data_IF_803756642957
#
_entry.id   IF_803756642957
#
_cell.length_a   1.000
_cell.length_b   1.000
_cell.length_c   1.000
_cell.angle_alpha   90.00
_cell.angle_beta   90.00
_cell.angle_gamma   90.00
#
_symmetry.space_group_name_H-M   'P 1'
#
loop_
_entity.id
_entity.type
_entity.pdbx_description
1 polymer ?
#
# COMPACT_ATOMS: atom_id res chain seq x y z
N UNK A 1 39.44 51.20 18.75
CA UNK A 1 39.45 49.99 18.72
C UNK A 1 38.04 49.47 18.68
N UNK A 2 36.94 49.50 18.07
CA UNK A 2 35.68 48.97 18.10
C UNK A 2 35.46 47.96 16.83
N UNK A 3 35.33 46.58 17.18
CA UNK A 3 34.56 45.96 16.47
C UNK A 3 33.55 46.08 15.60
N UNK A 4 32.90 46.69 14.23
CA UNK A 4 31.70 45.79 13.90
C UNK A 4 31.74 45.00 13.06
N UNK A 5 31.61 43.84 13.52
CA UNK A 5 31.47 42.70 13.10
C UNK A 5 29.75 42.48 11.97
N UNK A 6 30.46 42.92 10.79
CA UNK A 6 29.28 42.63 10.23
C UNK A 6 28.69 41.19 10.17
N UNK A 7 27.08 41.52 10.13
CA UNK A 7 26.61 40.26 10.70
C UNK A 7 26.79 39.32 8.98
N UNK A 8 27.21 38.19 9.14
CA UNK A 8 26.52 37.68 8.11
C UNK A 8 25.20 37.15 8.39
N UNK A 9 24.62 37.46 8.36
CA UNK A 9 22.84 37.16 8.68
C UNK A 9 22.85 36.05 6.90
N UNK A 10 21.99 35.11 7.19
CA UNK A 10 21.27 34.22 6.77
C UNK A 10 20.92 34.22 5.29
N UNK A 11 22.13 33.90 4.24
CA UNK A 11 21.40 32.52 2.92
C UNK A 11 21.20 31.89 3.23
N UNK A 12 20.47 31.12 4.30
CA UNK A 12 20.29 30.08 4.11
C UNK A 12 18.98 29.96 3.39
N UNK A 13 18.68 30.34 2.22
CA UNK A 13 17.66 29.69 1.54
C UNK A 13 17.44 28.51 0.68
N UNK A 14 17.51 27.50 2.38
CA UNK A 14 17.27 25.99 2.06
C UNK A 14 16.36 25.91 1.06
N UNK A 15 16.49 25.50 0.00
CA UNK A 15 15.34 24.64 -1.22
C UNK A 15 14.63 23.29 -0.27
N UNK A 16 13.98 24.40 0.26
CA UNK A 16 12.91 23.45 0.99
C UNK A 16 12.41 22.12 -0.13
N UNK A 17 12.85 21.06 0.12
CA UNK A 17 13.24 19.72 -0.86
C UNK A 17 11.44 19.24 0.00
N UNK A 18 10.62 19.64 -0.60
CA UNK A 18 9.62 18.67 0.11
C UNK A 18 9.82 17.00 0.36
N UNK A 19 9.54 16.95 1.04
CA UNK A 19 9.26 15.29 1.65
C UNK A 19 8.33 14.54 1.06
N UNK A 20 8.16 13.41 0.69
CA UNK A 20 6.97 12.32 0.86
C UNK A 20 6.95 12.51 2.06
N UNK A 21 5.51 12.76 2.90
CA UNK A 21 4.62 12.43 4.23
C UNK A 21 3.82 11.12 4.46
N UNK A 22 3.50 10.92 5.12
CA UNK A 22 2.43 9.69 5.58
C UNK A 22 0.97 10.29 5.21
N UNK A 23 0.43 9.72 4.64
CA UNK A 23 -1.15 10.25 4.42
C UNK A 23 -1.26 9.76 3.22
N UNK A 24 -2.67 9.99 2.72
CA UNK A 24 -3.18 9.62 1.66
C UNK A 24 -3.52 10.55 0.18
N UNK A 25 -3.32 10.16 -0.52
CA UNK A 25 -3.39 11.72 -1.80
C UNK A 25 -4.52 11.10 -2.58
N UNK A 26 -4.91 11.82 -2.96
CA UNK A 26 -6.05 11.99 -4.21
C UNK A 26 -5.45 12.30 -5.46
N UNK A 27 -5.51 11.83 -6.57
CA UNK A 27 -4.99 12.23 -7.96
C UNK A 27 -5.29 11.57 -9.18
N UNK A 28 -4.90 11.94 -10.44
CA UNK A 28 -5.49 12.12 -11.53
C UNK A 28 -3.83 11.92 -12.97
N UNK A 29 -5.04 10.75 -13.51
CA UNK A 29 -3.71 10.56 -15.00
C UNK A 29 -4.26 11.51 -15.90
N UNK A 30 -3.93 11.68 -17.29
CA UNK A 30 -3.78 12.16 -18.26
C UNK A 30 -5.49 11.72 -18.83
N UNK A 31 -5.58 10.66 -18.61
CA UNK A 31 -6.88 10.23 -19.28
C UNK A 31 -7.91 10.54 -18.03
N UNK A 32 -7.81 11.23 -17.02
CA UNK A 32 -8.53 11.69 -15.92
C UNK A 32 -9.46 10.14 -15.42
N UNK A 33 -8.74 9.27 -15.02
CA UNK A 33 -8.98 8.38 -13.97
C UNK A 33 -8.29 8.63 -12.52
N UNK A 34 -9.03 8.19 -11.91
CA UNK A 34 -9.17 8.81 -10.16
C UNK A 34 -8.21 7.70 -9.86
N UNK A 35 -6.93 8.18 -9.18
CA UNK A 35 -6.50 7.22 -8.02
C UNK A 35 -6.54 7.80 -6.70
N UNK A 36 -6.14 6.87 -5.87
CA UNK A 36 -5.49 7.23 -4.34
C UNK A 36 -4.37 6.58 -3.90
N UNK A 37 -3.63 7.46 -3.42
CA UNK A 37 -2.65 6.77 -2.98
C UNK A 37 -2.11 7.06 -1.60
N UNK A 38 -1.77 5.83 -0.69
CA UNK A 38 -2.02 5.53 0.89
C UNK A 38 -0.42 5.53 0.84
N UNK A 39 -0.12 6.07 1.69
CA UNK A 39 1.42 5.98 2.02
C UNK A 39 1.85 5.91 3.44
N UNK A 40 2.60 4.67 4.07
CA UNK A 40 3.09 4.30 5.73
C UNK A 40 4.34 4.68 6.04
N UNK A 41 5.09 4.97 6.75
CA UNK A 41 6.45 4.73 7.06
C UNK A 41 6.65 3.20 7.29
N UNK A 42 7.79 2.97 7.23
CA UNK A 42 8.09 1.08 7.30
C UNK A 42 8.69 1.60 8.62
N UNK A 43 8.30 0.95 10.04
CA UNK A 43 8.90 1.11 10.90
C UNK A 43 10.31 0.75 11.25
N UNK A 44 10.71 -0.54 10.39
CA UNK A 44 12.16 -0.70 10.50
C UNK A 44 12.90 -0.24 9.52
N UNK A 45 12.39 0.51 9.10
CA UNK A 45 13.30 1.57 8.13
C UNK A 45 13.31 3.03 7.60
N UNK A 46 13.52 4.07 8.46
CA UNK A 46 13.25 5.83 8.58
C UNK A 46 13.53 6.35 6.82
N UNK A 47 12.67 6.41 6.54
CA UNK A 47 12.33 7.04 5.44
C UNK A 47 12.27 6.31 4.08
N UNK A 48 11.86 5.26 4.35
CA UNK A 48 11.05 4.09 3.61
C UNK A 48 9.58 4.40 3.82
N UNK A 49 8.94 4.18 2.62
CA UNK A 49 7.04 3.88 2.91
C UNK A 49 7.01 2.41 2.49
N UNK A 50 6.00 1.93 2.91
CA UNK A 50 4.58 1.46 2.24
C UNK A 50 3.62 2.14 1.00
N UNK A 51 3.48 1.92 -0.09
CA UNK A 51 2.65 2.66 -1.14
C UNK A 51 1.46 1.29 -0.91
N UNK A 52 0.31 2.05 -0.90
CA UNK A 52 -1.09 1.00 -1.71
C UNK A 52 -1.62 2.56 -2.92
N UNK A 53 -1.55 2.02 -3.93
CA UNK A 53 -2.14 2.84 -5.19
C UNK A 53 -3.03 1.92 -5.91
N UNK A 54 -4.52 3.14 -5.74
CA UNK A 54 -5.35 2.15 -5.70
C UNK A 54 -6.39 3.12 -7.02
N UNK A 55 -6.82 2.44 -8.18
CA UNK A 55 -7.70 2.77 -9.19
C UNK A 55 -8.89 2.68 -8.92
N UNK A 56 -9.90 3.33 -8.56
CA UNK A 56 -11.39 3.93 -8.39
C UNK A 56 -12.14 3.25 -9.43
N UNK A 57 -12.23 3.56 -10.60
CA UNK A 57 -12.91 2.81 -11.77
C UNK A 57 -12.47 1.49 -11.83
N UNK A 58 -11.12 1.35 -11.76
CA UNK A 58 -11.02 0.15 -12.06
C UNK A 58 -10.62 -1.60 -11.39
N UNK A 59 -10.72 -0.97 -9.97
CA UNK A 59 -10.97 -2.17 -8.88
C UNK A 59 -9.32 -2.53 -8.95
N UNK A 60 -8.61 -2.15 -9.50
CA UNK A 60 -7.15 -2.02 -9.23
C UNK A 60 -6.40 -1.55 -7.85
N UNK A 61 -5.67 -2.48 -7.12
CA UNK A 61 -4.86 -1.76 -6.68
C UNK A 61 -3.59 -2.55 -6.48
N UNK A 62 -2.43 -1.59 -6.19
CA UNK A 62 -0.98 -2.35 -6.59
C UNK A 62 -0.28 -1.96 -4.94
N UNK A 63 0.29 -2.88 -4.45
CA UNK A 63 1.11 -2.05 -3.21
C UNK A 63 2.41 -2.30 -3.71
N UNK A 64 3.30 -0.93 -3.43
CA UNK A 64 4.81 -0.88 -3.19
C UNK A 64 5.32 -0.48 -2.21
N UNK A 65 6.78 -1.18 -2.00
CA UNK A 65 7.69 -0.15 -1.11
C UNK A 65 8.49 1.12 -1.86
N UNK A 66 8.58 2.14 -1.31
CA UNK A 66 8.66 2.89 -1.59
C UNK A 66 10.19 3.70 -0.92
N UNK A 67 11.16 3.29 -1.62
CA UNK A 67 12.77 4.00 -1.56
C UNK A 67 13.46 5.24 -1.96
N UNK A 68 13.45 6.19 -0.97
CA UNK A 68 14.28 7.56 -1.40
C UNK A 68 15.74 7.11 -2.11
N UNK A 69 15.53 7.93 -3.32
CA UNK A 69 16.64 7.98 -4.21
C UNK A 69 17.37 9.55 -3.35
N UNK A 70 16.54 10.47 -3.27
CA UNK A 70 17.23 11.87 -2.62
C UNK A 70 15.58 12.97 -1.99
N UNK A 71 16.12 14.03 -1.37
CA UNK A 71 15.00 14.31 -0.14
C UNK A 71 13.55 14.45 -1.01
N UNK A 72 13.35 14.39 -2.55
CA UNK A 72 12.43 14.32 -3.11
C UNK A 72 12.16 13.35 -4.28
N UNK A 73 12.77 12.69 -4.60
CA UNK A 73 12.49 11.61 -5.39
C UNK A 73 12.98 10.05 -4.78
N UNK A 74 11.69 8.92 -5.46
CA UNK A 74 11.79 8.03 -4.48
C UNK A 74 11.09 6.82 -5.97
N UNK A 75 11.88 5.74 -5.70
CA UNK A 75 11.80 4.39 -6.44
C UNK A 75 10.20 3.67 -5.73
N UNK A 76 9.73 3.34 -6.27
CA UNK A 76 8.37 2.15 -6.02
C UNK A 76 8.64 0.79 -6.52
N UNK A 77 8.92 0.42 -5.75
CA UNK A 77 9.23 -1.48 -5.89
C UNK A 77 8.10 -2.20 -5.55
N UNK A 78 7.67 -2.67 -6.82
CA UNK A 78 6.19 -3.52 -6.56
C UNK A 78 6.54 -4.64 -5.45
N UNK A 79 5.67 -4.25 -4.58
CA UNK A 79 5.44 -5.36 -3.49
C UNK A 79 4.86 -6.96 -4.34
N UNK A 80 5.13 -7.92 -3.55
CA UNK A 80 4.85 -9.28 -3.90
C UNK A 80 5.20 -10.20 -3.04
N UNK A 81 4.47 -11.37 -2.83
CA UNK A 81 4.91 -12.91 -2.29
C UNK A 81 6.01 -13.28 -2.40
N UNK A 82 7.35 -13.56 -1.77
CA UNK A 82 8.22 -14.04 -1.58
C UNK A 82 8.70 -15.40 -1.23
N UNK A 83 9.60 -16.07 -1.26
CA UNK A 83 9.97 -17.45 -1.03
C UNK A 83 9.63 -17.79 0.37
N UNK A 84 8.88 -18.60 1.03
CA UNK A 84 8.11 -18.92 2.11
C UNK A 84 6.99 -18.36 2.61
N UNK A 85 6.15 -17.58 1.75
CA UNK A 85 5.50 -16.75 1.83
C UNK A 85 4.96 -15.32 2.68
N UNK A 86 6.45 -14.64 2.33
CA UNK A 86 6.94 -13.64 2.98
C UNK A 86 6.59 -12.38 1.99
N UNK A 87 5.89 -11.08 2.35
CA UNK A 87 5.44 -10.06 1.65
C UNK A 87 6.88 -9.09 1.54
N UNK A 88 6.92 -9.04 0.09
CA UNK A 88 8.45 -8.53 -0.11
C UNK A 88 8.78 -7.60 -1.93
N UNK A 89 9.69 -7.28 -2.01
CA UNK A 89 10.34 -7.16 -3.44
C UNK A 89 11.45 -8.22 -4.08
N UNK A 90 10.67 -8.39 -5.02
CA UNK A 90 11.32 -9.48 -6.06
C UNK A 90 12.32 -8.91 -6.92
N UNK A 91 11.74 -7.95 -7.68
CA UNK A 91 12.57 -7.15 -8.81
C UNK A 91 13.10 -5.69 -7.96
N UNK A 92 14.46 -5.33 -8.58
CA UNK A 92 15.08 -4.34 -7.56
C UNK A 92 14.90 -2.78 -8.06
N UNK A 93 14.76 -3.45 -9.59
CA UNK A 93 14.51 -2.47 -10.84
C UNK A 93 12.54 -1.13 -10.47
N UNK A 94 13.01 -0.27 -10.30
CA UNK A 94 11.90 0.48 -9.66
C UNK A 94 10.80 0.37 -10.55
N UNK A 95 9.07 0.28 -10.12
CA UNK A 95 8.60 0.48 -11.97
C UNK A 95 7.78 1.82 -11.86
N UNK A 96 7.89 2.31 -11.05
CA UNK A 96 7.52 3.94 -10.99
C UNK A 96 8.31 4.58 -10.22
N UNK A 97 8.81 5.82 -10.53
CA UNK A 97 9.39 6.96 -9.86
C UNK A 97 8.23 8.22 -9.29
N UNK A 98 8.63 8.72 -8.11
CA UNK A 98 7.79 9.34 -7.55
C UNK A 98 8.79 10.68 -7.38
N UNK A 99 8.46 11.74 -7.76
CA UNK A 99 8.94 13.17 -7.26
C UNK A 99 8.08 14.00 -6.36
N UNK A 100 8.01 14.52 -5.43
CA UNK A 100 7.65 15.19 -4.36
C UNK A 100 8.18 16.65 -4.21
N UNK A 101 6.84 17.50 -4.70
CA UNK A 101 7.10 18.63 -4.76
C UNK A 101 6.35 19.50 -3.59
N UNK A 102 6.38 20.86 -3.56
CA UNK A 102 5.69 21.55 -2.00
C UNK A 102 4.08 21.05 -2.25
N UNK A 103 3.93 21.28 -3.20
CA UNK A 103 1.63 21.16 -3.44
C UNK A 103 1.64 19.77 -4.62
N UNK A 104 2.70 19.04 -4.98
CA UNK A 104 2.23 17.92 -5.97
C UNK A 104 2.92 16.69 -5.60
N UNK A 105 2.90 15.36 -5.94
CA UNK A 105 3.44 14.01 -6.29
C UNK A 105 2.73 13.82 -7.55
N UNK A 106 4.34 13.62 -8.54
CA UNK A 106 4.07 13.39 -9.54
C UNK A 106 4.92 11.54 -9.59
N UNK A 107 3.72 10.54 -10.33
CA UNK A 107 4.09 9.35 -10.55
C UNK A 107 4.80 9.29 -12.26
N UNK A 108 5.66 8.79 -12.39
CA UNK A 108 6.12 8.46 -14.00
C UNK A 108 6.26 6.73 -13.65
N UNK A 109 6.06 6.56 -14.83
CA UNK A 109 6.08 4.76 -15.54
C UNK A 109 7.68 5.17 -15.50
N UNK A 110 8.04 3.98 -15.23
CA UNK A 110 9.35 3.71 -15.83
C UNK A 110 9.16 2.14 -16.44
N UNK A 111 9.96 2.39 -17.94
CA UNK A 111 9.58 1.92 -19.00
C UNK A 111 10.31 0.69 -19.01
N UNK A 112 11.10 0.41 -18.18
CA UNK A 112 11.71 -1.16 -18.29
C UNK A 112 11.13 -2.21 -17.12
N UNK A 113 9.77 -1.92 -16.39
CA UNK A 113 9.12 -2.95 -15.98
C UNK A 113 7.92 -2.91 -16.31
N UNK A 114 7.07 -3.69 -16.17
CA UNK A 114 5.73 -4.53 -16.56
C UNK A 114 4.79 -4.45 -15.76
N UNK A 115 5.51 -4.30 -14.57
CA UNK A 115 4.07 -4.46 -13.10
C UNK A 115 3.80 -2.59 -12.89
N UNK A 116 4.39 -1.83 -13.67
CA UNK A 116 3.78 -0.12 -13.48
C UNK A 116 2.33 0.08 -13.84
N UNK A 117 2.04 1.44 -13.52
CA UNK A 117 0.72 2.14 -14.53
C UNK A 117 1.40 2.40 -15.27
N UNK A 118 0.88 2.84 -16.63
CA UNK A 118 1.64 3.18 -18.12
C UNK A 118 1.49 4.34 -17.95
N UNK A 119 0.79 5.01 -17.52
CA UNK A 119 0.25 6.69 -17.34
C UNK A 119 1.32 7.69 -16.43
N UNK A 120 1.51 8.80 -16.52
CA UNK A 120 1.97 9.62 -15.32
C UNK A 120 0.83 10.12 -14.39
N UNK A 121 0.80 9.66 -13.43
CA UNK A 121 -0.67 10.02 -12.14
C UNK A 121 0.18 11.59 -11.67
N UNK A 122 -0.54 12.63 -11.79
CA UNK A 122 -0.31 13.68 -10.56
C UNK A 122 -1.17 13.68 -9.25
N UNK A 123 -0.48 14.07 -7.75
CA UNK A 123 -1.35 13.91 -6.79
C UNK A 123 -1.05 15.36 -5.84
N UNK A 124 -2.36 15.61 -5.49
CA UNK A 124 -2.47 16.88 -4.50
C UNK A 124 -1.99 16.08 -3.15
N UNK A 125 -0.98 17.10 -2.59
CA UNK A 125 -0.39 17.01 -1.26
C UNK A 125 -1.23 16.93 0.00
N UNK A 126 -2.86 18.15 -0.47
CA UNK A 126 -4.01 18.14 0.37
C UNK A 126 -4.83 16.94 0.55
N UNK A 127 -4.95 15.45 1.52
CA UNK A 127 -5.85 15.08 1.58
C UNK A 127 -7.43 15.73 2.57
N UNK A 128 -8.05 15.23 1.90
CA UNK A 128 -9.67 15.59 2.77
C UNK A 128 -9.74 14.65 3.72
N UNK A 129 -9.39 13.16 3.67
CA UNK A 129 -9.62 12.55 4.85
C UNK A 129 -8.80 11.02 4.47
N UNK A 130 -7.86 10.73 5.34
CA UNK A 130 -6.91 10.10 5.22
C UNK A 130 -7.35 8.59 5.43
N UNK A 131 -7.43 7.42 4.83
CA UNK A 131 -7.20 6.29 4.99
C UNK A 131 -5.90 5.76 5.82
N UNK A 132 -6.81 4.79 6.80
CA UNK A 132 -5.21 4.57 8.03
C UNK A 132 -5.34 3.17 8.08
N UNK A 133 -4.03 2.79 7.99
CA UNK A 133 -3.58 1.55 7.60
C UNK A 133 -4.53 0.82 9.31
N UNK A 134 -4.47 -0.17 9.40
CA UNK A 134 -5.23 -0.61 10.57
C UNK A 134 -4.73 -1.65 10.73
N UNK A 135 -5.13 -2.57 12.17
CA UNK A 135 -4.44 -3.69 12.50
C UNK A 135 -6.21 -4.43 12.07
N UNK A 136 -5.97 -5.68 11.94
CA UNK A 136 -6.75 -6.67 12.05
C UNK A 136 -7.55 -6.35 13.35
N UNK A 137 -9.39 -6.07 13.06
CA UNK A 137 -10.15 -5.85 13.93
C UNK A 137 -11.26 -7.53 13.75
N UNK A 138 -11.15 -8.16 14.94
CA UNK A 138 -11.83 -9.49 14.69
C UNK A 138 -13.79 -9.07 14.95
N UNK A 139 -14.11 -9.89 13.97
CA UNK A 139 -15.40 -9.47 13.95
C UNK A 139 -16.07 -8.41 13.29
N UNK A 140 -15.41 -7.73 13.60
CA UNK A 140 -15.52 -5.80 12.83
C UNK A 140 -15.15 -5.85 11.89
N UNK A 141 -14.80 -6.64 11.02
CA UNK A 141 -14.37 -6.58 9.50
C UNK A 141 -15.98 -7.82 8.94
N UNK A 142 -17.10 -7.32 9.54
CA UNK A 142 -18.56 -7.97 8.78
C UNK A 142 -18.87 -7.10 7.83
N UNK A 143 -18.56 -7.43 6.32
CA UNK A 143 -19.23 -6.74 5.51
C UNK A 143 -20.65 -8.32 5.43
N UNK A 144 -21.32 -7.95 4.55
CA UNK A 144 -22.91 -9.13 4.21
C UNK A 144 -21.38 -10.13 3.23
N UNK A 145 -20.09 -9.82 2.96
CA UNK A 145 -19.61 -10.93 2.15
C UNK A 145 -18.10 -11.19 2.77
N UNK A 146 -17.73 -10.66 3.76
CA UNK A 146 -15.96 -11.18 4.59
C UNK A 146 -16.70 -11.30 6.37
N UNK A 147 -16.15 -11.93 7.02
CA UNK A 147 -16.08 -12.39 8.52
C UNK A 147 -14.58 -12.64 8.76
N UNK A 148 -13.95 -12.09 9.69
CA UNK A 148 -13.18 -12.42 10.30
C UNK A 148 -12.26 -12.57 11.75
N UNK A 149 -11.53 -13.76 11.75
CA UNK A 149 -11.71 -14.08 13.31
C UNK A 149 -10.25 -12.57 14.09
N UNK A 150 -9.85 -13.14 15.29
CA UNK A 150 -8.81 -12.52 15.68
C UNK A 150 -8.05 -13.31 15.58
N UNK A 151 -6.25 -12.40 15.39
CA UNK A 151 -5.25 -13.37 15.63
C UNK A 151 -4.84 -14.42 16.48
N UNK A 152 -4.74 -15.70 16.65
CA UNK A 152 -4.33 -16.72 17.19
C UNK A 152 -2.81 -16.73 17.88
N UNK A 153 -2.28 -17.43 18.61
CA UNK A 153 -1.16 -17.50 18.65
C UNK A 153 0.17 -17.26 17.63
N UNK A 154 -0.39 -18.03 16.84
CA UNK A 154 0.55 -18.35 15.41
C UNK A 154 0.35 -16.71 14.44
N UNK A 155 0.22 -15.74 14.80
CA UNK A 155 -0.49 -14.84 14.08
C UNK A 155 -0.94 -14.74 13.15
N UNK A 156 -1.76 -15.81 13.30
CA UNK A 156 -3.53 -16.20 12.25
C UNK A 156 -4.64 -15.89 12.67
N UNK A 157 -5.37 -15.66 11.55
CA UNK A 157 -6.83 -15.76 11.24
C UNK A 157 -7.61 -16.34 10.36
N UNK A 158 -8.77 -16.36 10.43
CA UNK A 158 -9.76 -17.30 9.93
C UNK A 158 -10.32 -16.16 9.45
N UNK A 159 -10.81 -16.13 7.96
CA UNK A 159 -11.34 -15.18 7.13
C UNK A 159 -12.33 -16.45 6.35
N UNK A 160 -13.66 -15.85 6.17
CA UNK A 160 -14.64 -16.38 5.52
C UNK A 160 -15.64 -15.20 4.76
N UNK A 161 -15.16 -15.52 2.97
CA UNK A 161 -15.86 -14.96 2.07
C UNK A 161 -16.71 -15.49 0.50
N UNK A 162 -17.24 -14.92 0.80
CA UNK A 162 -18.93 -14.78 0.01
C UNK A 162 -18.03 -13.64 -1.31
N UNK A 163 -17.52 -12.55 -1.31
CA UNK A 163 -16.85 -11.91 -2.32
C UNK A 163 -17.13 -12.82 -3.79
N UNK A 164 -17.07 -11.89 -5.10
CA UNK A 164 -16.69 -12.50 -6.18
C UNK A 164 -15.67 -12.41 -6.19
N UNK A 165 -14.85 -13.66 -6.84
CA UNK A 165 -13.37 -13.64 -6.98
C UNK A 165 -12.80 -14.50 -5.50
N UNK A 166 -13.21 -14.33 -4.63
CA UNK A 166 -12.67 -14.93 -3.21
C UNK A 166 -13.88 -15.55 -2.08
N UNK A 167 -14.22 -16.62 -2.59
CA UNK A 167 -15.01 -17.53 -2.16
C UNK A 167 -14.66 -18.72 -1.47
N UNK A 168 -15.05 -18.66 -0.20
CA UNK A 168 -14.78 -19.60 0.45
C UNK A 168 -13.24 -19.15 2.08
N UNK A 169 -13.04 -20.36 2.10
CA UNK A 169 -12.52 -19.73 4.20
C UNK A 169 -10.99 -19.77 3.80
N UNK A 170 -10.21 -19.08 4.28
CA UNK A 170 -8.96 -18.50 4.13
C UNK A 170 -8.51 -18.24 5.35
N UNK A 171 -7.06 -18.65 5.43
CA UNK A 171 -6.36 -18.11 6.95
C UNK A 171 -5.17 -16.95 6.02
N UNK A 172 -5.65 -16.09 7.31
CA UNK A 172 -4.82 -14.48 7.13
C UNK A 172 -3.72 -14.83 8.01
N UNK A 173 -2.58 -14.67 7.93
CA UNK A 173 -1.32 -14.74 8.58
C UNK A 173 -0.30 -13.59 8.72
N UNK A 174 0.00 -12.82 9.22
CA UNK A 174 0.66 -11.76 9.41
C UNK A 174 2.09 -12.05 8.95
N UNK A 175 2.65 -11.19 8.01
CA UNK A 175 4.37 -11.51 7.67
C UNK A 175 4.69 -10.16 7.55
N UNK A 176 4.26 -9.04 7.81
CA UNK A 176 5.00 -7.74 8.04
C UNK A 176 3.56 -7.03 8.58
N UNK A 177 4.16 -6.17 9.32
CA UNK A 177 3.26 -5.21 10.24
C UNK A 177 2.29 -4.33 9.54
N UNK A 178 0.66 -4.84 10.02
CA UNK A 178 -0.62 -5.12 9.68
C UNK A 178 -1.27 -5.24 7.65
N UNK A 179 0.02 -6.33 7.03
CA UNK A 179 -0.27 -7.14 6.16
C UNK A 179 -0.01 -8.52 6.21
N UNK A 180 -1.04 -9.04 5.69
CA UNK A 180 -1.39 -10.68 5.76
C UNK A 180 -1.79 -11.20 4.31
N UNK A 181 -0.73 -12.33 4.48
CA UNK A 181 -0.85 -13.14 3.40
C UNK A 181 -2.23 -13.83 3.70
N UNK A 182 -2.79 -14.39 2.33
CA UNK A 182 -4.11 -15.15 2.47
C UNK A 182 -3.48 -16.10 1.86
N UNK A 183 -3.89 -17.60 2.55
CA UNK A 183 -3.92 -18.89 2.34
C UNK A 183 -5.41 -19.76 2.00
N UNK A 184 -5.29 -20.23 1.67
CA UNK A 184 -7.00 -20.65 0.85
C UNK A 184 -6.47 -21.94 1.70
N UNK A 185 -7.86 -22.65 2.39
CA UNK A 185 -7.95 -23.71 2.68
C UNK A 185 -8.80 -24.53 1.82
N UNK A 186 -8.59 -26.13 2.14
CA UNK A 186 -9.30 -26.54 0.97
C UNK A 186 -9.42 -28.08 1.94
N UNK A 187 -10.51 -28.35 2.00
CA UNK A 187 -11.71 -29.44 2.57
C UNK A 187 -11.33 -30.99 1.79
N UNK A 188 -10.21 -32.12 2.07
CA UNK A 188 -9.95 -33.06 1.55
C UNK A 188 -10.69 -34.33 2.37
N UNK A 189 -10.87 -35.83 1.61
CA UNK A 189 -11.43 -36.40 2.33
C UNK A 189 -11.28 -37.00 3.65
N UNK A 190 -9.55 -36.46 4.12
CA UNK A 190 -9.24 -36.78 5.77
C UNK A 190 -9.23 -35.91 6.26
N UNK A 191 -9.81 -34.31 5.67
CA UNK A 191 -10.00 -33.33 7.06
C UNK A 191 -9.55 -31.78 6.10
N UNK A 192 -9.39 -30.97 6.98
CA UNK A 192 -9.06 -29.57 6.71
C UNK A 192 -7.58 -29.76 5.99
N UNK A 193 -7.25 -28.96 4.68
CA UNK A 193 -5.67 -29.17 4.67
C UNK A 193 -5.42 -27.57 4.01
N UNK A 194 -4.16 -27.24 4.40
CA UNK A 194 -3.88 -25.45 4.41
C UNK A 194 -3.67 -25.56 2.93
N UNK A 195 -4.18 -25.20 2.25
CA UNK A 195 -3.15 -25.07 0.57
C UNK A 195 -2.38 -23.61 0.67
N UNK A 196 -0.63 -23.80 0.20
CA UNK A 196 -0.43 -23.31 0.43
C UNK A 196 0.05 -22.37 -0.70
N UNK A 197 -0.84 -22.19 -1.77
CA UNK A 197 -0.89 -21.38 -2.98
C UNK A 197 -1.19 -19.82 -2.67
N UNK A 198 -0.38 -19.26 -1.81
CA UNK A 198 -0.44 -18.05 -1.60
C UNK A 198 -0.09 -17.14 -2.55
N UNK A 199 -1.35 -16.32 -3.58
CA UNK A 199 -0.88 -15.90 -4.39
C UNK A 199 -1.48 -14.26 -4.37
N UNK A 200 -2.02 -13.78 -2.81
CA UNK A 200 -2.66 -12.80 -2.48
C UNK A 200 -2.16 -12.43 -1.11
N UNK A 201 -2.13 -10.80 -0.94
CA UNK A 201 -2.01 -10.42 0.36
C UNK A 201 -3.05 -9.61 0.65
N UNK A 202 -3.29 -9.34 2.01
CA UNK A 202 -4.42 -8.23 2.08
C UNK A 202 -3.62 -6.72 3.27
N UNK A 203 -4.56 -6.22 2.89
CA UNK A 203 -4.17 -5.16 4.18
C UNK A 203 -5.44 -4.13 4.58
N UNK A 204 -5.80 -4.07 5.98
CA UNK A 204 -6.62 -3.82 6.33
C UNK A 204 -6.74 -1.85 6.31
N UNK A 205 -7.56 -1.65 5.69
CA UNK A 205 -7.88 0.21 6.16
C UNK A 205 -9.14 0.92 6.86
N UNK A 206 -8.80 2.00 7.28
CA UNK A 206 -9.62 2.52 7.94
C UNK A 206 -10.13 4.08 7.19
N UNK A 207 -10.96 4.71 6.64
CA UNK A 207 -11.55 5.42 6.37
C UNK A 207 -11.96 5.73 4.53
N UNK A 208 -11.50 6.99 4.29
CA UNK A 208 -11.18 6.92 2.43
C UNK A 208 -12.45 7.40 1.84
N UNK A 209 -12.36 7.50 0.68
CA UNK A 209 -13.80 7.67 -0.33
C UNK A 209 -14.61 7.06 -0.28
N UNK A 210 -15.21 6.16 0.37
CA UNK A 210 -16.39 5.06 0.68
C UNK A 210 -16.35 5.15 2.05
N UNK A 211 -15.77 5.16 3.04
CA UNK A 211 -16.18 5.33 4.47
C UNK A 211 -16.00 4.29 5.07
N UNK A 212 -15.73 4.09 6.34
CA UNK A 212 -15.85 2.69 7.18
C UNK A 212 -14.87 2.02 7.26
N UNK A 213 -14.48 1.09 7.40
CA UNK A 213 -12.88 -0.10 7.73
C UNK A 213 -13.21 -0.88 5.78
N UNK A 214 -11.99 -1.01 5.90
CA UNK A 214 -12.42 -1.90 4.41
C UNK A 214 -10.71 -3.09 4.39
N UNK A 215 -11.57 -4.21 3.97
CA UNK A 215 -10.22 -4.87 3.00
C UNK A 215 -9.85 -4.96 1.81
N UNK A 216 -8.75 -4.86 1.70
CA UNK A 216 -7.82 -4.77 0.60
C UNK A 216 -7.03 -5.53 0.19
N UNK A 217 -7.25 -6.32 -0.84
CA UNK A 217 -7.00 -7.69 -1.19
C UNK A 217 -5.96 -7.47 -2.67
N UNK A 218 -4.63 -7.35 -2.44
CA UNK A 218 -3.49 -7.16 -3.45
C UNK A 218 -2.98 -8.90 -4.14
N UNK A 219 -3.80 -8.93 -5.45
CA UNK A 219 -2.84 -9.83 -6.09
C UNK A 219 -1.58 -9.76 -6.13
N UNK A 220 -0.60 -10.81 -6.03
CA UNK A 220 0.81 -10.32 -5.93
C UNK A 220 1.31 -11.01 -7.10
N UNK A 221 0.76 -11.57 -7.98
CA UNK A 221 1.05 -12.81 -9.60
C UNK A 221 0.65 -10.97 -10.59
N UNK A 222 -0.41 -10.57 -10.30
CA UNK A 222 -1.06 -10.06 -11.36
C UNK A 222 -0.77 -8.12 -11.10
N UNK A 223 -0.61 -7.98 -9.49
CA UNK A 223 -0.93 -7.06 -9.26
C UNK A 223 -2.49 -5.89 -9.39
N UNK A 224 -3.36 -7.33 -9.91
CA UNK A 224 -4.77 -7.03 -9.90
C UNK A 224 -5.09 -7.23 -8.30
N UNK A 225 -6.83 -6.64 -8.26
CA UNK A 225 -7.32 -6.39 -6.52
C UNK A 225 -8.57 -6.68 -6.69
N UNK A 226 -8.95 -7.44 -5.61
CA UNK A 226 -10.74 -7.35 -5.64
C UNK A 226 -10.61 -6.53 -4.38
N UNK A 227 -12.00 -5.34 -4.43
CA UNK A 227 -12.15 -4.72 -3.20
C UNK A 227 -13.16 -5.65 -2.43
N UNK A 228 -13.22 -5.96 -1.16
CA UNK A 228 -14.32 -6.32 0.11
C UNK A 228 -14.81 -5.54 0.53
N UNK A 229 -15.56 -4.77 0.57
CA UNK A 229 -16.03 -3.58 1.68
C UNK A 229 -17.26 -2.93 1.12
N UNK A 230 -18.15 -2.44 2.02
CA UNK A 230 -19.18 -1.20 1.54
C UNK A 230 -18.87 -0.14 1.87
#
# INVERSE_FOLDING_TARGET
MKYMLLMFALLCSGLVHAALEVGSYDGVDNARNDYELHVRELPERRGSFIGLLINGKQSKVRAYLIDAFSSSKYGLLSLRLTGNYNIGVSNTLPSISLTATSDTLVLTPNGENDMGFSTSITFKTKSKKPLRWSPLIAGNYSSKQIVVSNLDAENEATMTSKAQGLVGDYVLRETRQDMYVVLSTQLTSTGVKLDKNATLFAVFMKGGRFGGDQLVIVNSATGAAARAGN
#
